data_IF_401049129732
#
_entry.id   IF_401049129732
#
_cell.length_a   1.000
_cell.length_b   1.000
_cell.length_c   1.000
_cell.angle_alpha   90.00
_cell.angle_beta   90.00
_cell.angle_gamma   90.00
#
_symmetry.space_group_name_H-M   'P 1'
#
loop_
_entity.id
_entity.type
_entity.pdbx_description
1 polymer ?
#
# COMPACT_ATOMS: atom_id res chain seq x y z
N UNK A 1 9.94 3.31 16.96
CA UNK A 1 8.95 4.23 15.41
C UNK A 1 8.84 2.44 14.21
N UNK A 2 7.86 2.96 13.40
CA UNK A 2 7.99 2.34 12.45
C UNK A 2 8.71 2.49 11.51
N UNK A 3 9.47 1.20 10.33
CA UNK A 3 10.62 1.88 9.02
C UNK A 3 9.38 1.27 7.71
N UNK A 4 8.26 0.68 8.39
CA UNK A 4 7.69 0.40 7.07
C UNK A 4 6.33 0.67 7.39
N UNK A 5 5.91 0.86 6.12
CA UNK A 5 3.93 1.25 5.57
C UNK A 5 3.71 0.40 5.05
N UNK A 6 2.60 -0.29 5.74
CA UNK A 6 1.95 -1.66 4.84
C UNK A 6 0.82 -1.23 4.07
N UNK A 7 1.08 -1.82 3.28
CA UNK A 7 -0.37 -1.61 2.43
C UNK A 7 -1.23 -3.77 1.87
N UNK A 8 -2.31 -3.60 2.09
CA UNK A 8 -3.09 -4.85 2.05
C UNK A 8 -3.64 -4.44 0.50
N UNK A 9 -3.46 -5.56 -0.26
CA UNK A 9 -3.88 -5.89 -1.43
C UNK A 9 -5.42 -6.63 -1.90
N UNK A 10 -6.24 -5.97 -2.29
CA UNK A 10 -7.09 -6.80 -2.72
C UNK A 10 -7.98 -6.77 -4.47
N UNK A 11 -8.08 -7.98 -4.67
CA UNK A 11 -8.29 -8.08 -6.27
C UNK A 11 -9.85 -7.44 -6.35
N UNK A 12 -9.89 -7.03 -7.26
CA UNK A 12 -11.39 -6.27 -7.49
C UNK A 12 -11.91 -7.01 -8.80
N UNK A 13 -12.50 -6.45 -9.48
CA UNK A 13 -13.44 -7.27 -10.59
C UNK A 13 -12.38 -6.54 -11.60
N UNK A 14 -12.26 -5.07 -12.08
CA UNK A 14 -11.35 -4.85 -12.94
C UNK A 14 -10.28 -4.26 -12.41
N UNK A 15 -9.68 -3.94 -10.82
CA UNK A 15 -8.99 -3.11 -10.69
C UNK A 15 -8.54 -3.92 -9.37
N UNK A 16 -7.26 -4.16 -9.00
CA UNK A 16 -6.05 -4.26 -7.73
C UNK A 16 -6.44 -2.60 -6.60
N UNK A 17 -6.84 -3.08 -6.24
CA UNK A 17 -6.97 -2.35 -4.78
C UNK A 17 -5.99 -2.72 -3.40
N UNK A 18 -5.35 -1.32 -3.37
CA UNK A 18 -4.58 -1.47 -2.25
C UNK A 18 -5.15 -0.45 -1.19
N UNK A 19 -4.72 -0.90 0.10
CA UNK A 19 -5.08 -0.19 1.37
C UNK A 19 -4.20 -0.16 2.70
N UNK A 20 -3.96 1.12 2.92
CA UNK A 20 -3.14 1.56 3.84
C UNK A 20 -3.14 1.14 5.19
N UNK A 21 -2.45 -0.13 5.94
CA UNK A 21 -2.70 -0.40 7.26
C UNK A 21 -2.25 1.05 8.11
N UNK A 22 -1.35 1.38 7.97
CA UNK A 22 -0.74 2.38 8.75
C UNK A 22 -0.96 4.41 8.53
N UNK A 23 -1.43 4.05 6.93
CA UNK A 23 -1.92 5.29 6.62
C UNK A 23 -3.15 5.42 6.07
N UNK A 24 -4.31 6.56 6.07
CA UNK A 24 -5.66 6.48 5.40
C UNK A 24 -5.50 6.92 3.77
N UNK A 25 -4.51 5.95 3.49
CA UNK A 25 -4.53 6.03 1.66
C UNK A 25 -5.23 4.81 1.42
N UNK A 26 -6.12 5.14 0.20
CA UNK A 26 -6.64 3.79 -1.05
C UNK A 26 -6.27 4.32 -1.76
N UNK A 27 -5.95 3.21 -2.98
CA UNK A 27 -5.50 3.38 -4.18
C UNK A 27 -5.80 2.03 -4.97
N UNK A 28 -5.72 2.70 -6.28
CA UNK A 28 -6.13 1.23 -7.57
C UNK A 28 -5.08 0.82 -9.11
N UNK A 29 -5.38 0.28 -9.03
CA UNK A 29 -4.45 -0.02 -10.56
C UNK A 29 -5.26 -1.46 -11.34
N UNK A 30 -5.00 -1.16 -12.62
CA UNK A 30 -5.22 -2.37 -13.41
C UNK A 30 -4.36 -3.35 -13.39
N UNK A 31 -3.21 -3.16 -13.20
CA UNK A 31 -2.14 -3.85 -13.20
C UNK A 31 -1.65 -3.97 -11.96
N UNK A 32 -0.84 -5.04 -11.31
CA UNK A 32 0.43 -4.96 -10.40
C UNK A 32 1.30 -3.84 -10.75
N UNK A 33 1.79 -3.27 -11.44
CA UNK A 33 2.96 -2.41 -11.71
C UNK A 33 2.40 -1.15 -11.73
N UNK A 34 0.96 -1.10 -12.29
CA UNK A 34 0.35 0.42 -12.14
C UNK A 34 0.11 0.47 -10.63
N UNK A 35 -0.42 -0.56 -9.31
CA UNK A 35 -0.63 -0.26 -8.49
C UNK A 35 0.47 -0.05 -7.38
N UNK A 36 1.60 -0.32 -7.72
CA UNK A 36 2.65 -0.06 -7.51
C UNK A 36 2.93 1.16 -7.52
N UNK A 37 3.27 1.70 -8.35
CA UNK A 37 3.42 3.92 -8.66
C UNK A 37 2.38 4.10 -8.08
N UNK A 38 0.95 3.98 -8.17
CA UNK A 38 0.23 4.79 -7.56
C UNK A 38 -0.22 4.49 -5.57
N UNK A 39 0.63 3.36 -5.60
CA UNK A 39 0.61 3.30 -4.22
C UNK A 39 1.92 4.23 -3.72
N UNK A 40 3.10 4.27 -4.40
CA UNK A 40 4.10 5.24 -4.19
C UNK A 40 3.28 6.75 -4.34
N UNK A 41 3.14 6.83 -5.09
CA UNK A 41 2.42 8.68 -5.47
C UNK A 41 1.76 9.54 -4.25
N UNK A 42 0.69 8.28 -3.75
CA UNK A 42 -0.54 8.32 -3.02
C UNK A 42 0.14 8.30 -1.47
N UNK A 43 1.30 7.70 -1.44
CA UNK A 43 1.70 7.47 0.40
C UNK A 43 2.56 8.99 -0.26
N UNK A 44 3.24 9.20 -0.89
CA UNK A 44 4.46 10.93 -0.87
C UNK A 44 3.08 11.68 -0.63
N UNK A 45 2.25 11.89 -1.44
CA UNK A 45 1.25 12.70 -1.29
C UNK A 45 0.29 13.08 -0.21
N UNK A 46 0.20 11.62 0.70
CA UNK A 46 -0.23 11.34 2.28
C UNK A 46 0.71 12.20 3.25
N UNK A 47 1.75 11.93 2.61
CA UNK A 47 2.95 12.56 3.83
C UNK A 47 3.78 13.52 3.35
N UNK A 48 3.48 14.47 2.17
CA UNK A 48 3.97 15.80 1.84
C UNK A 48 3.94 16.67 2.80
N UNK A 49 4.62 17.30 3.58
CA UNK A 49 4.22 18.04 4.15
C UNK A 49 4.12 18.04 5.19
N UNK A 50 4.37 16.72 6.21
CA UNK A 50 3.40 16.11 7.30
C UNK A 50 5.11 15.67 7.76
N UNK A 51 5.13 15.99 9.16
CA UNK A 51 6.30 15.31 10.06
C UNK A 51 5.72 13.92 10.44
N UNK A 52 6.71 12.81 9.72
CA UNK A 52 6.59 11.25 9.44
C UNK A 52 6.16 10.94 11.20
N UNK A 53 7.17 11.23 12.20
CA UNK A 53 6.93 10.91 13.39
C UNK A 53 5.24 11.31 13.97
N UNK A 54 4.18 12.04 12.99
CA UNK A 54 3.18 12.26 13.71
C UNK A 54 2.55 10.99 13.45
N UNK A 55 2.83 9.88 11.97
CA UNK A 55 2.32 8.91 12.11
C UNK A 55 2.80 7.89 12.34
N UNK A 56 4.13 7.89 13.41
CA UNK A 56 4.69 6.79 14.18
C UNK A 56 5.86 6.16 13.70
N UNK A 57 6.01 6.93 12.16
CA UNK A 57 7.20 6.24 11.57
C UNK A 57 8.35 7.07 11.32
N UNK A 58 9.50 6.27 11.31
CA UNK A 58 11.03 6.70 10.93
C UNK A 58 11.08 7.16 9.89
N UNK A 59 12.01 8.10 9.80
CA UNK A 59 12.64 8.99 8.49
C UNK A 59 13.15 7.61 7.09
N UNK A 60 12.30 8.08 5.80
CA UNK A 60 12.80 6.93 4.67
C UNK A 60 12.18 5.87 4.50
N UNK A 61 10.71 5.66 5.57
CA UNK A 61 9.77 4.52 5.45
C UNK A 61 10.18 3.67 4.10
N UNK A 62 10.09 2.49 4.49
CA UNK A 62 9.58 1.69 2.72
C UNK A 62 8.13 1.16 3.06
N UNK A 63 8.16 0.78 1.72
CA UNK A 63 6.92 0.31 1.65
C UNK A 63 6.58 -0.80 1.65
N UNK A 64 5.63 -2.18 2.22
CA UNK A 64 5.99 -3.46 2.19
C UNK A 64 3.96 -3.39 1.39
N UNK A 65 4.12 -4.19 0.51
CA UNK A 65 2.79 -4.50 -0.02
C UNK A 65 2.07 -6.05 0.24
N UNK A 66 1.43 -6.87 0.79
CA UNK A 66 0.97 -7.84 0.64
C UNK A 66 -0.50 -8.44 0.33
N UNK A 67 0.09 -9.37 -0.73
CA UNK A 67 -1.18 -9.82 -1.55
C UNK A 67 -1.29 -11.10 -1.32
N UNK A 68 -3.15 -11.33 -1.04
CA UNK A 68 -3.14 -12.64 -0.58
C UNK A 68 -3.53 -13.17 -1.92
N UNK A 69 -3.42 -14.73 -2.08
CA UNK A 69 -3.76 -15.45 -3.31
C UNK A 69 -4.70 -16.28 -2.95
N UNK A 70 -5.59 -16.72 -3.40
CA UNK A 70 -6.79 -18.43 -3.11
C UNK A 70 -5.52 -19.52 -3.37
N UNK A 71 -5.52 -20.60 -2.18
CA UNK A 71 -4.65 -21.49 -3.13
C UNK A 71 -5.69 -22.33 -4.00
N UNK A 72 -4.70 -22.62 -4.72
CA UNK A 72 -5.37 -23.33 -6.10
C UNK A 72 -5.43 -24.90 -5.17
N UNK A 73 -6.37 -25.56 -5.34
CA UNK A 73 -6.56 -26.77 -4.30
C UNK A 73 -7.53 -27.81 -5.38
N UNK A 74 -6.53 -28.88 -6.41
CA UNK A 74 -6.83 -30.01 -6.77
C UNK A 74 -7.66 -31.22 -6.23
N UNK A 75 -8.24 -31.24 -6.44
CA UNK A 75 -8.76 -32.62 -5.79
C UNK A 75 -8.68 -34.12 -6.65
#
# INVERSE_FOLDING_TARGET
>A
MKHIIQYRIFRGDDYFVAEGLDLPVVTQGKTLDELAKNIQEATELCLEGEDLADFGLAPSPSVLVNFELPALVHA
#
